data_IF_691882765029
#
_entry.id   IF_691882765029
#
_cell.length_a   1.000
_cell.length_b   1.000
_cell.length_c   1.000
_cell.angle_alpha   90.00
_cell.angle_beta   90.00
_cell.angle_gamma   90.00
#
_symmetry.space_group_name_H-M   'P 1'
#
loop_
_entity.id
_entity.type
_entity.pdbx_description
1 polymer ?
#
# COMPACT_ATOMS: atom_id res chain seq x y z
N UNK A 1 -20.16 3.99 -60.69
CA UNK A 1 -19.13 2.82 -60.70
C UNK A 1 -18.98 3.35 -58.74
N UNK A 2 -19.65 3.03 -57.98
CA UNK A 2 -19.60 3.06 -56.43
C UNK A 2 -18.26 2.88 -56.07
N UNK A 3 -17.22 4.01 -55.25
CA UNK A 3 -15.87 3.84 -55.04
C UNK A 3 -15.75 2.51 -54.14
N UNK A 4 -15.44 1.46 -54.55
CA UNK A 4 -15.28 0.33 -53.38
C UNK A 4 -14.27 0.67 -52.25
N UNK A 5 -13.58 1.76 -52.59
CA UNK A 5 -12.21 2.53 -51.94
C UNK A 5 -12.90 3.28 -50.79
N UNK A 6 -14.13 3.57 -51.28
CA UNK A 6 -14.36 4.91 -49.90
C UNK A 6 -15.03 3.78 -49.07
N UNK A 7 -16.01 2.47 -49.33
CA UNK A 7 -16.35 1.43 -48.55
C UNK A 7 -14.91 1.14 -47.81
N UNK A 8 -14.29 0.93 -47.93
CA UNK A 8 -12.86 0.29 -47.34
C UNK A 8 -12.70 1.61 -46.37
N UNK A 9 -12.09 2.79 -47.05
CA UNK A 9 -11.94 3.81 -46.07
C UNK A 9 -13.10 4.24 -44.98
N UNK A 10 -14.18 4.11 -45.05
CA UNK A 10 -15.23 4.25 -43.96
C UNK A 10 -15.23 2.88 -43.10
N UNK A 11 -14.92 1.86 -43.15
CA UNK A 11 -14.66 0.66 -42.55
C UNK A 11 -13.29 0.86 -41.80
N UNK A 12 -12.05 1.43 -42.38
CA UNK A 12 -10.99 1.59 -42.20
C UNK A 12 -11.21 2.34 -40.89
N UNK A 13 -11.72 3.42 -40.78
CA UNK A 13 -12.22 4.65 -39.81
C UNK A 13 -12.98 4.23 -38.99
N UNK A 14 -14.20 3.45 -38.84
CA UNK A 14 -14.70 2.79 -38.16
C UNK A 14 -13.97 1.88 -37.03
N UNK A 15 -12.89 0.94 -37.41
CA UNK A 15 -11.69 0.39 -36.32
C UNK A 15 -11.17 1.53 -35.90
N UNK A 16 -11.21 2.14 -36.38
CA UNK A 16 -10.18 3.36 -35.51
C UNK A 16 -10.72 3.93 -34.28
N UNK A 17 -12.06 4.23 -34.31
CA UNK A 17 -13.12 4.81 -33.09
C UNK A 17 -13.21 3.91 -32.48
N UNK A 18 -13.51 2.78 -32.66
CA UNK A 18 -13.58 1.36 -31.79
C UNK A 18 -12.32 1.27 -31.07
N UNK A 19 -10.92 1.31 -31.19
CA UNK A 19 -10.10 1.07 -31.03
C UNK A 19 -9.74 1.97 -29.23
N UNK A 20 -10.60 3.22 -29.74
CA UNK A 20 -10.16 4.56 -28.83
C UNK A 20 -11.27 3.98 -27.65
N UNK A 21 -12.58 3.60 -28.07
CA UNK A 21 -13.50 3.01 -27.20
C UNK A 21 -13.06 2.25 -26.49
N UNK A 22 -12.43 1.95 -26.52
CA UNK A 22 -11.87 0.98 -25.65
C UNK A 22 -11.30 1.57 -24.40
N UNK A 23 -11.92 1.55 -23.32
CA UNK A 23 -11.23 1.72 -22.05
C UNK A 23 -10.40 1.48 -21.72
N UNK A 24 -9.55 1.79 -21.97
CA UNK A 24 -8.24 0.99 -21.59
C UNK A 24 -8.21 1.43 -19.72
N UNK A 25 -9.10 0.17 -19.50
CA UNK A 25 -8.76 0.12 -18.13
C UNK A 25 -7.88 -0.18 -17.23
N UNK A 26 -6.77 0.50 -17.38
CA UNK A 26 -5.51 0.32 -16.21
C UNK A 26 -6.40 -0.25 -14.96
N UNK A 27 -5.84 -1.25 -14.42
CA UNK A 27 -6.04 -1.65 -13.13
C UNK A 27 -5.12 -1.17 -12.16
N UNK A 28 -6.04 -0.07 -12.08
CA UNK A 28 -5.52 1.02 -10.95
C UNK A 28 -6.22 0.40 -9.73
N UNK A 29 -5.83 -0.36 -9.31
CA UNK A 29 -5.89 -0.77 -7.69
C UNK A 29 -5.50 0.09 -6.79
N UNK A 30 -7.11 0.78 -6.70
CA UNK A 30 -7.73 1.58 -5.25
C UNK A 30 -6.87 2.02 -4.62
N UNK A 31 -6.93 4.09 -5.26
CA UNK A 31 -6.53 5.07 -4.26
C UNK A 31 -7.95 5.35 -2.84
N UNK A 32 -7.42 4.35 -1.85
CA UNK A 32 -8.25 5.01 -0.57
C UNK A 32 -7.46 5.96 -0.34
N UNK A 33 -7.66 7.13 -0.57
CA UNK A 33 -7.14 8.23 -0.40
C UNK A 33 -6.77 8.28 1.41
N UNK A 34 -6.26 7.81 1.80
CA UNK A 34 -6.08 8.20 3.47
C UNK A 34 -4.94 9.66 3.69
N UNK A 35 -5.71 10.12 3.32
CA UNK A 35 -4.73 12.13 3.82
C UNK A 35 -4.61 11.98 5.36
N UNK A 36 -3.33 11.20 5.34
CA UNK A 36 -2.63 11.38 6.54
C UNK A 36 -1.56 12.51 6.13
N UNK A 37 -1.83 13.71 6.83
CA UNK A 37 -0.38 14.69 6.78
C UNK A 37 0.86 14.53 6.97
N UNK A 38 1.25 15.01 6.12
CA UNK A 38 3.08 15.08 6.03
C UNK A 38 3.76 14.87 7.10
N UNK A 39 4.31 13.85 7.48
CA UNK A 39 5.48 13.59 8.37
C UNK A 39 6.79 12.99 7.56
N UNK A 40 7.53 13.07 7.48
CA UNK A 40 8.79 12.45 6.61
C UNK A 40 9.76 11.97 7.45
N UNK A 41 9.21 10.67 7.88
CA UNK A 41 10.12 9.84 8.74
C UNK A 41 9.73 8.06 8.41
N UNK A 42 8.53 7.89 8.26
CA UNK A 42 7.64 6.43 8.22
C UNK A 42 7.41 5.64 6.86
N UNK A 43 7.13 6.69 5.83
CA UNK A 43 6.75 5.97 4.76
C UNK A 43 7.67 5.06 3.97
N UNK A 44 8.77 5.12 4.18
CA UNK A 44 10.10 4.16 3.49
C UNK A 44 9.54 2.93 4.12
N UNK A 45 9.30 3.21 5.76
CA UNK A 45 9.80 1.78 6.77
C UNK A 45 8.47 1.23 6.76
N UNK A 46 7.46 1.54 6.54
CA UNK A 46 6.05 1.06 6.35
C UNK A 46 6.18 0.47 4.71
N UNK A 47 6.23 0.97 3.85
CA UNK A 47 6.69 0.15 2.70
C UNK A 47 7.12 -0.75 2.73
N UNK A 48 8.61 -1.25 3.30
CA UNK A 48 9.38 -2.36 3.67
C UNK A 48 8.70 -3.25 4.60
N UNK A 49 7.98 -3.20 5.70
CA UNK A 49 7.19 -3.78 6.32
C UNK A 49 6.25 -4.27 6.04
N UNK A 50 5.24 -3.77 4.91
CA UNK A 50 4.25 -4.28 4.31
C UNK A 50 4.56 -5.20 3.07
N UNK A 51 5.74 -5.00 2.21
CA UNK A 51 6.57 -6.06 1.17
C UNK A 51 7.06 -7.20 1.60
N UNK A 52 7.37 -7.11 2.94
CA UNK A 52 7.93 -8.71 3.83
C UNK A 52 6.12 -9.00 4.17
N UNK A 53 5.49 -8.39 4.89
CA UNK A 53 4.46 -9.22 5.56
C UNK A 53 3.12 -9.76 3.98
N UNK A 54 3.42 -9.11 3.22
CA UNK A 54 2.87 -9.61 1.64
C UNK A 54 3.54 -10.33 1.48
N UNK A 55 4.89 -11.32 1.38
CA UNK A 55 5.18 -12.62 1.07
C UNK A 55 5.20 -13.72 2.25
N UNK A 56 4.41 -13.19 3.08
CA UNK A 56 4.37 -14.20 4.42
C UNK A 56 3.18 -14.51 4.02
N UNK A 57 3.06 -16.34 3.98
CA UNK A 57 1.80 -17.42 3.67
C UNK A 57 0.73 -16.99 4.57
N UNK A 58 -0.72 -16.65 4.35
CA UNK A 58 -1.96 -16.11 4.91
C UNK A 58 -2.35 -14.98 5.22
N UNK A 59 -1.39 -14.24 4.84
CA UNK A 59 -1.81 -12.66 4.98
C UNK A 59 -2.07 -11.92 4.43
N UNK A 60 -2.32 -12.31 2.79
CA UNK A 60 -2.78 -11.74 1.96
C UNK A 60 -2.94 -10.29 1.96
N UNK A 61 -3.25 -9.70 1.68
CA UNK A 61 -3.61 -7.42 1.58
C UNK A 61 -3.00 -6.78 2.99
N UNK A 62 -2.16 -6.21 3.08
CA UNK A 62 -1.77 -5.64 4.13
C UNK A 62 -1.52 -4.18 3.77
N UNK A 63 -2.21 -3.94 5.06
CA UNK A 63 -1.43 -1.75 5.03
C UNK A 63 -0.92 -1.93 6.64
N UNK A 64 -0.03 -1.38 6.21
CA UNK A 64 1.10 -0.70 8.02
C UNK A 64 0.84 0.76 7.89
N UNK A 65 0.73 1.19 9.08
CA UNK A 65 0.56 2.40 9.26
C UNK A 65 1.97 2.12 11.07
N UNK A 66 2.92 3.59 10.97
CA UNK A 66 3.92 3.55 11.89
C UNK A 66 3.46 5.01 12.54
N UNK A 67 3.30 4.93 14.00
CA UNK A 67 3.71 6.22 14.81
C UNK A 67 5.16 6.21 15.21
N UNK A 68 5.37 7.02 14.67
CA UNK A 68 6.46 7.69 15.55
C UNK A 68 6.20 8.69 16.66
N UNK A 69 7.79 9.07 17.43
CA UNK A 69 7.44 9.63 18.82
C UNK A 69 8.13 10.91 17.96
N UNK A 70 7.50 11.88 17.45
CA UNK A 70 8.39 13.14 17.82
C UNK A 70 8.86 13.97 19.00
N UNK A 71 9.88 13.46 19.01
CA UNK A 71 11.00 13.68 19.95
C UNK A 71 11.22 14.86 19.81
N UNK A 72 10.55 15.91 21.11
CA UNK A 72 10.90 17.04 20.66
C UNK A 72 12.21 17.77 21.21
N UNK A 73 13.48 17.39 20.32
CA UNK A 73 14.55 17.52 20.13
C UNK A 73 15.06 18.28 18.99
N UNK A 74 14.48 19.43 18.82
CA UNK A 74 15.18 20.69 17.84
C UNK A 74 15.79 21.20 18.84
N UNK A 75 16.88 22.05 17.95
CA UNK A 75 18.53 21.92 18.34
C UNK A 75 19.32 21.55 18.70
N UNK A 76 19.45 20.73 17.78
CA UNK A 76 21.60 20.87 17.76
C UNK A 76 21.85 19.69 16.75
N UNK A 77 22.31 19.97 15.41
CA UNK A 77 23.14 19.76 15.00
C UNK A 77 23.65 17.86 14.23
N UNK A 78 23.85 17.84 12.71
CA UNK A 78 24.31 16.84 12.18
C UNK A 78 24.04 15.48 12.39
N UNK A 79 23.13 14.85 11.61
CA UNK A 79 23.25 12.97 11.31
C UNK A 79 22.26 12.58 12.26
N UNK A 80 20.95 11.93 11.47
CA UNK A 80 20.40 10.72 11.49
C UNK A 80 19.40 10.98 12.52
N UNK A 81 18.39 11.40 11.68
CA UNK A 81 17.28 11.13 13.02
C UNK A 81 16.34 10.19 12.44
N UNK A 82 16.84 8.69 12.88
CA UNK A 82 16.30 7.58 13.59
C UNK A 82 14.88 7.95 14.54
N UNK A 83 13.77 7.90 14.16
CA UNK A 83 12.31 8.53 15.14
C UNK A 83 12.08 7.32 15.67
N UNK A 84 11.80 7.47 16.78
CA UNK A 84 11.85 6.05 17.87
C UNK A 84 10.45 5.84 17.47
N UNK A 85 10.13 4.57 16.99
CA UNK A 85 9.26 4.45 16.22
C UNK A 85 8.13 3.75 17.97
N UNK A 86 7.25 4.53 17.83
CA UNK A 86 6.12 4.06 19.25
C UNK A 86 5.10 3.39 18.83
N UNK A 87 4.67 3.39 17.91
CA UNK A 87 3.77 2.40 17.64
C UNK A 87 3.39 2.23 16.38
N UNK A 88 2.82 0.24 16.26
CA UNK A 88 2.73 -0.30 14.61
C UNK A 88 0.81 -0.70 14.53
N UNK A 89 0.48 0.01 13.46
CA UNK A 89 -0.68 -0.94 13.81
C UNK A 89 -0.54 -1.45 12.68
N UNK A 90 -1.51 -2.64 11.80
CA UNK A 90 -1.15 -3.72 10.80
C UNK A 90 -2.53 -3.77 10.49
N UNK A 91 -3.13 -4.12 9.47
CA UNK A 91 -4.40 -3.72 8.80
C UNK A 91 -4.07 -5.23 8.13
N UNK A 92 -4.74 -6.28 8.63
CA UNK A 92 -4.22 -7.34 7.23
C UNK A 92 -5.08 -8.06 7.24
N UNK A 93 -5.66 -8.73 6.08
CA UNK A 93 -6.95 -10.04 5.46
C UNK A 93 -6.66 -11.29 6.36
N UNK A 94 -5.56 -11.60 6.24
CA UNK A 94 -5.04 -12.86 7.05
C UNK A 94 -5.23 -12.75 8.47
N UNK A 95 -5.93 -11.83 9.13
CA UNK A 95 -5.73 -11.48 10.89
C UNK A 95 -7.16 -11.95 11.46
N UNK A 96 -7.38 -12.79 10.49
CA UNK A 96 -8.35 -13.53 11.25
C UNK A 96 -8.19 -15.13 11.81
N UNK A 97 -7.10 -15.31 11.64
CA UNK A 97 -6.21 -16.31 11.95
C UNK A 97 -5.21 -16.03 13.20
N UNK A 98 -5.83 -17.02 14.24
CA UNK A 98 -4.17 -16.46 15.43
C UNK A 98 -2.80 -17.27 14.73
N UNK A 99 -2.87 -17.74 14.24
CA UNK A 99 -1.16 -18.47 13.74
C UNK A 99 -0.81 -17.34 12.91
N UNK A 100 -1.38 -16.79 12.09
CA UNK A 100 -0.95 -15.47 11.26
C UNK A 100 -0.95 -14.26 11.71
N UNK A 101 -1.62 -13.91 12.67
CA UNK A 101 -1.71 -13.08 13.80
C UNK A 101 -0.44 -13.00 14.73
N UNK A 102 -0.11 -14.25 15.05
CA UNK A 102 1.32 -14.21 16.16
C UNK A 102 2.47 -14.36 14.67
N UNK A 103 2.43 -14.82 13.74
CA UNK A 103 3.62 -14.75 13.02
C UNK A 103 3.86 -13.12 12.72
N UNK A 104 2.61 -12.08 12.21
CA UNK A 104 2.87 -10.53 11.72
C UNK A 104 3.48 -10.40 13.09
N UNK A 105 2.90 -10.68 14.67
CA UNK A 105 3.55 -9.75 15.48
C UNK A 105 5.09 -10.16 15.71
N UNK A 106 5.62 -11.20 15.82
CA UNK A 106 6.71 -11.60 15.72
C UNK A 106 8.07 -10.87 14.67
N UNK A 107 7.14 -10.74 13.49
CA UNK A 107 7.84 -9.86 12.44
C UNK A 107 8.30 -8.79 12.92
N UNK A 108 7.21 -7.73 12.79
CA UNK A 108 7.13 -6.29 14.22
C UNK A 108 7.76 -6.30 14.85
N UNK A 109 7.95 -6.96 15.88
CA UNK A 109 9.07 -6.97 16.75
C UNK A 109 10.50 -7.52 16.75
N UNK A 110 10.70 -8.02 15.68
CA UNK A 110 12.19 -8.18 15.10
C UNK A 110 12.54 -7.11 14.12
N UNK A 111 11.79 -6.32 13.77
CA UNK A 111 11.85 -5.53 12.85
C UNK A 111 12.09 -4.12 13.13
N UNK A 112 10.93 -3.70 14.26
CA UNK A 112 10.99 -2.74 15.26
C UNK A 112 11.26 -3.04 16.58
N UNK A 113 12.08 -1.90 17.09
CA UNK A 113 12.36 -2.52 19.22
C UNK A 113 10.97 -1.80 19.96
N UNK A 114 10.10 -1.96 19.19
CA UNK A 114 8.84 -1.69 19.88
C UNK A 114 8.33 -3.29 21.14
N UNK A 115 7.29 -2.31 22.27
CA UNK A 115 6.79 -3.79 22.89
C UNK A 115 5.72 -4.56 21.84
N UNK A 116 5.72 -5.88 22.41
CA UNK A 116 4.12 -6.33 21.64
C UNK A 116 2.80 -5.46 22.02
N UNK A 117 2.90 -4.66 23.21
CA UNK A 117 1.33 -4.02 23.65
C UNK A 117 0.94 -2.69 22.74
N UNK A 118 2.18 -2.73 22.11
CA UNK A 118 1.91 -1.02 21.27
C UNK A 118 1.91 -1.72 19.55
N UNK A 119 1.99 -2.61 19.19
CA UNK A 119 1.15 -3.20 18.21
C UNK A 119 0.02 -3.67 17.75
N UNK A 120 -1.41 -3.05 17.33
CA UNK A 120 -2.22 -3.58 16.75
C UNK A 120 -2.43 -4.08 15.59
N UNK A 121 -3.06 -5.13 15.44
CA UNK A 121 -3.67 -6.20 14.56
C UNK A 121 -4.94 -6.58 13.98
N UNK A 122 -5.49 -5.55 13.28
CA UNK A 122 -6.68 -5.69 12.95
C UNK A 122 -7.10 -6.38 11.93
N UNK A 123 -8.31 -6.97 11.47
CA UNK A 123 -9.09 -7.73 10.34
C UNK A 123 -9.57 -6.31 9.41
N UNK A 124 -8.72 -6.69 7.64
CA UNK A 124 -9.34 -5.93 7.06
C UNK A 124 -10.51 -6.16 6.25
N UNK A 125 -11.36 -5.44 6.74
CA UNK A 125 -12.62 -5.30 5.88
C UNK A 125 -13.25 -5.85 4.33
N UNK A 126 -12.94 -6.44 3.79
CA UNK A 126 -13.93 -6.43 2.20
C UNK A 126 -14.51 -5.97 1.78
N UNK A 127 -14.26 -4.87 0.69
CA UNK A 127 -15.74 -3.90 0.51
C UNK A 127 -16.19 -4.75 -0.89
#
# INVERSE_FOLDING_TARGET
MGNRNNLLILALLGVLVLVLAIPTEKKTESKMDFKANEEAGGEQLEERLERILKHTEGVGEVRVMITEAEDTKSFASDKENEGTVEGVVVVAQGATDPAVKKKIQDIVIALFPIEAHKIEIVKMKAD
#
